data_IF_607019033542
#
_entry.id   IF_607019033542
#
_cell.length_a   1.000
_cell.length_b   1.000
_cell.length_c   1.000
_cell.angle_alpha   90.00
_cell.angle_beta   90.00
_cell.angle_gamma   90.00
#
_symmetry.space_group_name_H-M   'P 1'
#
loop_
_entity.id
_entity.type
_entity.pdbx_description
1 polymer ?
#
# COMPACT_ATOMS: atom_id res chain seq x y z
N UNK A 1 -9.58 19.17 -0.46
CA UNK A 1 -10.19 19.30 0.84
C UNK A 1 -11.61 20.37 0.33
N UNK A 2 -10.67 21.50 -0.08
CA UNK A 2 -11.55 22.97 -0.18
C UNK A 2 -12.09 22.94 -1.59
N UNK A 3 -11.56 22.13 -2.81
CA UNK A 3 -12.50 22.26 -3.92
C UNK A 3 -12.99 20.94 -3.51
N UNK A 4 -12.80 19.97 -2.82
CA UNK A 4 -14.12 19.23 -2.97
C UNK A 4 -15.60 19.73 -2.41
N UNK A 5 -14.92 20.24 -1.01
CA UNK A 5 -16.34 21.27 -0.57
C UNK A 5 -16.69 22.07 -1.59
N UNK A 6 -16.02 22.75 -2.16
CA UNK A 6 -16.54 24.16 -3.16
C UNK A 6 -17.16 23.42 -4.10
N UNK A 7 -17.09 21.77 -4.64
CA UNK A 7 -17.64 21.12 -5.73
C UNK A 7 -18.81 20.44 -4.99
N UNK A 8 -19.03 19.70 -3.56
CA UNK A 8 -20.12 19.85 -2.78
C UNK A 8 -21.23 20.91 -2.82
N UNK A 9 -20.36 22.06 -2.38
CA UNK A 9 -21.37 23.23 -1.85
C UNK A 9 -21.97 23.75 -3.29
N UNK A 10 -21.78 23.75 -4.22
CA UNK A 10 -22.23 24.19 -5.66
C UNK A 10 -23.25 22.78 -6.10
N UNK A 11 -22.75 21.74 -5.99
CA UNK A 11 -23.81 20.49 -6.33
C UNK A 11 -25.25 20.67 -5.29
N UNK A 12 -25.19 21.13 -3.88
CA UNK A 12 -26.39 21.50 -3.27
C UNK A 12 -26.83 23.01 -3.68
N UNK A 13 -25.83 23.56 -4.27
CA UNK A 13 -26.99 24.95 -4.69
C UNK A 13 -27.40 25.08 -5.80
N UNK A 14 -27.53 24.14 -6.47
CA UNK A 14 -27.67 23.45 -7.78
C UNK A 14 -29.60 23.26 -7.22
N UNK A 15 -29.18 21.88 -6.61
CA UNK A 15 -30.79 21.08 -5.87
C UNK A 15 -31.11 21.87 -5.37
N UNK A 16 -30.87 22.79 -4.53
CA UNK A 16 -31.70 24.00 -4.40
C UNK A 16 -32.61 25.07 -4.93
N UNK A 17 -32.19 25.47 -5.89
CA UNK A 17 -32.75 26.05 -6.71
C UNK A 17 -33.55 24.94 -7.78
N UNK A 18 -33.75 23.87 -7.85
CA UNK A 18 -35.05 23.28 -8.93
C UNK A 18 -36.20 23.17 -7.83
N UNK A 19 -36.54 23.14 -6.86
CA UNK A 19 -37.88 22.77 -5.78
C UNK A 19 -38.43 23.88 -6.13
N UNK A 20 -38.51 25.59 -6.73
CA UNK A 20 -39.44 26.11 -6.21
C UNK A 20 -40.24 26.56 -7.62
N UNK A 21 -41.09 25.59 -7.94
CA UNK A 21 -42.29 26.19 -9.07
C UNK A 21 -43.54 24.53 -8.78
N UNK A 22 -44.39 25.00 -8.11
CA UNK A 22 -45.97 24.18 -8.29
C UNK A 22 -46.22 24.51 -6.66
N UNK A 23 -47.11 24.76 -6.14
CA UNK A 23 -48.47 25.35 -5.19
C UNK A 23 -49.52 26.32 -5.15
N UNK A 24 -49.91 26.55 -6.57
CA UNK A 24 -50.71 27.40 -6.17
C UNK A 24 -52.14 26.76 -5.79
N UNK A 25 -53.19 27.57 -4.80
CA UNK A 25 -54.03 27.25 -4.05
C UNK A 25 -54.88 26.28 -4.94
N UNK A 26 -55.78 25.21 -4.31
CA UNK A 26 -57.42 25.46 -4.91
C UNK A 26 -57.64 24.64 -3.39
N UNK A 27 -58.78 25.39 -3.22
CA UNK A 27 -60.03 25.40 -1.70
C UNK A 27 -60.79 24.81 -2.62
N UNK A 28 -62.05 23.81 -2.31
CA UNK A 28 -62.97 23.46 -3.05
C UNK A 28 -63.42 21.39 -2.34
N UNK A 29 -64.32 21.73 -1.39
CA UNK A 29 -65.02 20.98 -0.90
C UNK A 29 -65.97 20.24 -1.72
N UNK A 30 -66.21 18.78 -0.93
CA UNK A 30 -67.10 18.07 -2.10
C UNK A 30 -66.95 16.70 -1.21
N UNK A 31 -67.91 16.33 -0.63
CA UNK A 31 -68.29 15.09 -0.09
C UNK A 31 -68.25 13.52 -1.09
N UNK A 32 -68.23 13.05 -0.01
CA UNK A 32 -68.57 11.50 -0.46
C UNK A 32 -68.51 10.18 -1.62
N UNK A 33 -67.40 9.36 -1.46
CA UNK A 33 -67.82 8.13 -1.76
C UNK A 33 -66.54 7.10 -1.16
N UNK A 34 -67.22 5.86 -1.19
CA UNK A 34 -65.90 4.73 -0.53
C UNK A 34 -66.19 3.68 -2.24
N UNK A 35 -64.77 3.24 -2.17
CA UNK A 35 -64.45 2.51 -2.71
C UNK A 35 -63.33 2.79 -4.66
N UNK A 36 -62.23 2.04 -4.57
CA UNK A 36 -62.14 1.48 -5.38
C UNK A 36 -59.90 1.65 -5.11
N UNK A 37 -59.91 0.04 -4.68
CA UNK A 37 -58.48 -0.44 -5.43
C UNK A 37 -56.93 0.84 -5.62
N UNK A 38 -56.33 0.14 -4.71
CA UNK A 38 -54.63 0.45 -4.63
C UNK A 38 -54.28 0.53 -6.23
N UNK A 39 -53.72 1.59 -7.00
CA UNK A 39 -53.04 1.22 -8.33
C UNK A 39 -51.59 2.12 -7.66
N UNK A 40 -50.86 1.30 -7.30
CA UNK A 40 -49.33 1.76 -7.34
C UNK A 40 -49.34 2.49 -8.22
N UNK A 41 -49.21 3.95 -8.41
CA UNK A 41 -48.41 4.40 -10.00
C UNK A 41 -46.93 4.51 -9.40
N UNK A 42 -46.35 3.84 -10.58
CA UNK A 42 -45.16 4.49 -10.45
C UNK A 42 -45.04 5.89 -11.56
N UNK A 43 -44.84 6.78 -10.65
CA UNK A 43 -44.52 8.02 -11.08
C UNK A 43 -42.38 8.21 -11.46
N UNK A 44 -42.38 7.35 -13.02
CA UNK A 44 -40.96 7.76 -13.44
C UNK A 44 -41.27 8.91 -13.84
N UNK A 45 -40.62 9.93 -12.60
CA UNK A 45 -40.01 10.71 -12.73
C UNK A 45 -38.88 10.77 -13.85
N UNK A 46 -38.91 11.06 -15.12
CA UNK A 46 -38.37 11.34 -15.77
C UNK A 46 -36.73 12.26 -15.51
N UNK A 47 -35.82 12.27 -15.19
CA UNK A 47 -34.74 13.43 -14.90
C UNK A 47 -34.27 13.78 -16.45
N UNK A 48 -34.58 15.40 -16.46
CA UNK A 48 -34.40 15.87 -17.65
C UNK A 48 -32.60 15.79 -18.22
N UNK A 49 -32.47 15.12 -19.60
CA UNK A 49 -31.07 14.53 -19.69
C UNK A 49 -30.37 15.92 -19.76
N UNK A 50 -30.45 16.96 -20.42
CA UNK A 50 -30.24 18.65 -20.44
C UNK A 50 -30.18 19.10 -19.17
N UNK A 51 -30.14 18.59 -18.07
CA UNK A 51 -29.68 19.09 -16.78
C UNK A 51 -28.20 18.26 -16.30
N UNK A 52 -28.44 16.73 -16.50
CA UNK A 52 -27.16 16.06 -16.27
C UNK A 52 -26.22 16.81 -17.08
N UNK A 53 -26.52 16.56 -18.05
CA UNK A 53 -25.04 16.96 -18.83
C UNK A 53 -24.45 18.60 -18.98
N UNK A 54 -25.25 19.37 -18.38
CA UNK A 54 -25.19 20.57 -17.86
C UNK A 54 -23.67 20.61 -16.71
N UNK A 55 -24.65 19.91 -16.00
CA UNK A 55 -23.71 19.28 -14.80
C UNK A 55 -22.37 19.00 -15.01
N UNK A 56 -22.25 17.70 -15.69
CA UNK A 56 -21.20 16.64 -15.96
C UNK A 56 -20.21 17.85 -16.03
N UNK A 57 -20.90 18.61 -17.63
CA UNK A 57 -19.97 19.38 -17.75
C UNK A 57 -18.94 20.68 -17.58
N UNK A 58 -19.56 20.98 -16.25
CA UNK A 58 -19.20 22.35 -15.53
C UNK A 58 -18.12 21.20 -14.26
N UNK A 59 -18.39 20.23 -13.69
CA UNK A 59 -17.86 19.53 -12.96
C UNK A 59 -16.09 19.25 -13.86
N UNK A 60 -16.54 19.20 -15.41
CA UNK A 60 -15.09 18.62 -15.70
C UNK A 60 -14.13 19.39 -15.87
N UNK A 61 -14.88 20.68 -16.18
CA UNK A 61 -14.67 22.13 -16.66
C UNK A 61 -13.48 22.07 -15.58
N UNK A 62 -14.34 22.19 -13.81
CA UNK A 62 -13.38 22.32 -12.80
C UNK A 62 -12.48 21.69 -12.29
N UNK A 63 -12.63 19.99 -12.67
CA UNK A 63 -12.01 19.31 -13.00
C UNK A 63 -10.36 19.58 -13.56
N UNK A 64 -10.34 19.91 -15.09
CA UNK A 64 -9.33 20.43 -15.53
C UNK A 64 -8.53 22.24 -15.41
N UNK A 65 -9.58 22.98 -14.76
CA UNK A 65 -8.46 24.17 -14.19
C UNK A 65 -8.03 23.93 -12.79
N UNK A 66 -8.51 22.44 -11.75
CA UNK A 66 -7.52 22.23 -10.45
C UNK A 66 -5.81 21.73 -10.97
N UNK A 67 -6.40 20.42 -12.76
CA UNK A 67 -5.32 19.73 -12.85
C UNK A 67 -4.13 21.20 -13.08
N UNK A 68 -4.54 21.75 -14.40
CA UNK A 68 -3.54 22.66 -15.01
C UNK A 68 -3.22 23.73 -13.50
N UNK A 69 -3.76 24.35 -12.71
CA UNK A 69 -3.51 24.75 -11.09
C UNK A 69 -2.76 24.15 -10.72
N UNK A 70 -2.61 22.45 -10.23
CA UNK A 70 -1.75 21.70 -9.84
C UNK A 70 -0.18 21.29 -10.35
N UNK A 71 -0.58 21.16 -11.88
CA UNK A 71 0.38 20.72 -12.46
C UNK A 71 1.89 21.61 -12.65
N UNK A 72 1.72 22.95 -12.99
CA UNK A 72 2.63 24.22 -12.56
C UNK A 72 3.64 24.05 -11.59
N UNK A 73 2.93 24.05 -10.20
CA UNK A 73 3.65 23.99 -9.30
C UNK A 73 4.39 22.40 -8.24
N UNK A 74 3.45 21.46 -9.44
CA UNK A 74 4.27 20.02 -9.09
C UNK A 74 5.09 19.83 -9.44
N UNK A 75 5.38 20.39 -11.10
CA UNK A 75 6.38 20.05 -12.09
C UNK A 75 7.87 20.50 -11.96
N UNK A 76 7.38 22.21 -11.23
CA UNK A 76 8.60 22.83 -11.39
C UNK A 76 9.89 22.65 -10.33
N UNK A 77 10.95 22.95 -10.63
CA UNK A 77 12.49 22.26 -10.31
C UNK A 77 12.24 23.02 -8.85
N UNK A 78 12.03 23.81 -8.35
CA UNK A 78 12.04 24.43 -7.00
C UNK A 78 11.10 22.82 -5.99
N UNK A 79 10.15 22.80 -6.61
CA UNK A 79 9.27 21.36 -5.62
C UNK A 79 10.29 20.28 -5.83
N UNK A 80 11.04 19.92 -6.28
CA UNK A 80 11.87 18.23 -6.51
C UNK A 80 13.12 18.67 -5.40
N UNK A 81 13.37 20.06 -5.66
CA UNK A 81 14.66 20.90 -4.33
C UNK A 81 14.09 20.58 -2.67
N UNK A 82 12.90 21.07 -2.78
CA UNK A 82 12.17 21.14 -1.42
C UNK A 82 11.75 19.21 -1.35
N UNK A 83 11.44 18.88 -2.19
CA UNK A 83 10.84 17.42 -1.39
C UNK A 83 12.23 16.35 -1.17
N UNK A 84 13.73 16.64 -1.84
CA UNK A 84 14.81 15.88 -1.92
C UNK A 84 15.31 16.49 -0.03
N UNK A 85 15.22 18.23 0.08
CA UNK A 85 15.84 18.76 1.30
C UNK A 85 14.62 18.27 2.34
N UNK A 86 13.37 18.04 2.11
CA UNK A 86 12.74 17.42 2.98
C UNK A 86 13.29 15.85 3.43
N UNK A 87 13.22 14.98 2.44
CA UNK A 87 14.02 13.47 2.23
C UNK A 87 15.12 13.75 3.37
N UNK A 88 16.12 14.45 2.97
CA UNK A 88 17.37 14.59 3.54
C UNK A 88 17.05 14.86 4.71
N UNK A 89 16.13 16.23 5.23
CA UNK A 89 16.26 16.52 6.49
C UNK A 89 15.58 15.46 7.66
N UNK A 90 15.08 14.81 7.00
CA UNK A 90 13.72 13.74 7.44
C UNK A 90 15.06 12.60 8.41
N UNK A 91 15.90 12.34 7.09
CA UNK A 91 17.13 11.07 7.12
C UNK A 91 17.76 12.10 8.31
N UNK A 92 18.29 13.12 8.18
CA UNK A 92 19.23 13.86 9.43
C UNK A 92 18.63 13.47 10.67
N UNK A 93 17.70 14.06 11.14
CA UNK A 93 16.81 14.25 12.09
C UNK A 93 16.43 12.89 12.65
N UNK A 94 16.52 12.06 11.91
CA UNK A 94 16.11 10.56 12.05
C UNK A 94 17.54 10.17 12.86
N UNK A 95 19.09 10.49 12.23
CA UNK A 95 20.49 9.82 12.95
C UNK A 95 20.83 11.00 14.29
N UNK A 96 20.12 12.07 14.59
CA UNK A 96 20.44 13.08 15.57
C UNK A 96 19.48 12.43 16.98
N UNK A 97 20.19 11.42 17.71
CA UNK A 97 19.20 10.63 18.70
C UNK A 97 19.10 12.13 19.30
N UNK A 98 19.74 12.77 19.50
CA UNK A 98 19.23 13.98 21.10
C UNK A 98 18.05 15.27 20.50
N UNK A 99 17.23 14.63 19.45
CA UNK A 99 16.08 15.74 19.27
C UNK A 99 15.17 15.09 19.36
N UNK A 100 14.57 14.86 20.67
CA UNK A 100 12.98 14.69 21.27
C UNK A 100 11.82 15.40 20.23
N UNK A 101 12.50 15.90 19.17
CA UNK A 101 10.85 16.69 18.15
C UNK A 101 10.21 15.90 17.41
N UNK A 102 9.35 15.06 18.58
CA UNK A 102 8.50 14.18 17.99
C UNK A 102 7.81 14.64 16.44
N UNK A 103 7.20 15.87 16.30
CA UNK A 103 7.10 16.54 15.39
C UNK A 103 7.30 16.20 13.56
N UNK A 104 9.14 15.77 13.55
CA UNK A 104 9.40 15.70 12.52
C UNK A 104 9.94 14.26 12.17
N UNK A 105 9.57 13.51 13.06
CA UNK A 105 9.78 11.91 12.64
C UNK A 105 8.12 11.70 12.27
N UNK A 106 7.49 12.36 11.56
CA UNK A 106 6.49 11.89 11.14
C UNK A 106 6.69 11.23 9.56
N UNK A 107 5.99 10.03 9.43
CA UNK A 107 6.73 9.25 8.30
C UNK A 107 5.54 9.90 7.02
N UNK A 108 4.81 10.51 7.24
CA UNK A 108 3.68 10.95 6.24
C UNK A 108 4.38 11.98 5.33
N UNK A 109 5.14 13.01 5.67
CA UNK A 109 6.38 13.54 5.16
C UNK A 109 7.01 13.15 4.13
N UNK A 110 7.43 12.01 4.50
CA UNK A 110 8.89 11.56 4.18
C UNK A 110 7.93 10.88 2.79
N UNK A 111 6.60 9.97 3.20
CA UNK A 111 6.16 9.18 1.91
C UNK A 111 6.01 10.13 1.08
N UNK A 112 5.45 11.17 1.10
CA UNK A 112 4.84 12.61 0.19
C UNK A 112 5.71 12.91 -0.34
N UNK A 113 7.03 13.30 -0.10
CA UNK A 113 8.04 13.94 -0.54
C UNK A 113 8.83 12.81 -1.40
N UNK A 114 8.94 11.12 -1.29
CA UNK A 114 9.11 10.40 -2.01
C UNK A 114 8.15 10.50 -3.57
N UNK A 115 6.16 10.53 -3.04
CA UNK A 115 5.89 10.39 -4.00
C UNK A 115 5.75 11.57 -5.21
N UNK A 116 6.19 12.47 -4.63
CA UNK A 116 6.88 14.07 -5.52
C UNK A 116 7.99 14.14 -6.10
N UNK A 117 8.83 13.26 -5.38
CA UNK A 117 10.16 12.97 -6.53
C UNK A 117 9.75 11.98 -7.62
N UNK A 118 8.97 11.10 -7.17
CA UNK A 118 8.57 9.88 -8.06
C UNK A 118 7.85 10.40 -9.38
N UNK A 119 7.12 11.14 -9.47
CA UNK A 119 5.64 11.85 -9.77
C UNK A 119 7.30 12.98 -10.70
N UNK A 120 8.30 13.49 -10.52
CA UNK A 120 9.44 14.35 -10.97
C UNK A 120 9.73 13.78 -11.74
N UNK A 121 10.58 12.05 -11.81
CA UNK A 121 11.28 11.10 -12.46
C UNK A 121 10.47 10.91 -13.59
N UNK A 122 8.75 11.34 -13.41
CA UNK A 122 8.28 10.70 -14.81
C UNK A 122 8.15 11.76 -15.43
N UNK A 123 7.45 13.18 -14.89
CA UNK A 123 6.88 13.97 -15.95
C UNK A 123 7.73 15.56 -16.19
N UNK A 124 8.95 15.15 -15.42
CA UNK A 124 9.74 16.43 -15.20
C UNK A 124 10.26 16.98 -16.73
N UNK A 125 10.51 18.13 -17.60
CA UNK A 125 11.65 18.08 -18.30
C UNK A 125 12.96 18.32 -17.41
N UNK A 126 13.24 18.64 -16.37
CA UNK A 126 14.58 18.64 -15.25
C UNK A 126 14.84 17.06 -14.38
N UNK A 127 13.90 16.35 -14.97
CA UNK A 127 14.13 14.71 -14.49
C UNK A 127 15.56 14.24 -14.12
N UNK A 128 16.36 13.53 -12.96
CA UNK A 128 17.18 12.96 -13.33
C UNK A 128 17.52 11.57 -14.03
N UNK A 129 16.24 11.16 -14.87
CA UNK A 129 16.01 9.88 -15.82
C UNK A 129 17.20 10.74 -16.75
N UNK A 130 16.88 11.76 -17.26
CA UNK A 130 18.24 12.28 -18.40
C UNK A 130 19.74 12.03 -17.89
N UNK A 131 20.42 12.06 -16.98
CA UNK A 131 21.19 11.16 -16.26
C UNK A 131 21.20 9.99 -16.41
N UNK A 132 20.43 9.27 -16.56
CA UNK A 132 20.47 7.79 -16.54
C UNK A 132 20.25 7.78 -17.77
N UNK A 133 19.75 7.95 -19.01
CA UNK A 133 19.17 8.14 -20.17
C UNK A 133 20.77 8.02 -20.82
N UNK A 134 21.75 8.86 -20.63
CA UNK A 134 23.00 9.32 -21.11
C UNK A 134 23.67 7.77 -20.66
N UNK A 135 23.61 6.64 -19.08
CA UNK A 135 24.02 5.92 -19.42
C UNK A 135 23.75 4.85 -20.07
N UNK A 136 22.24 4.69 -19.88
CA UNK A 136 21.75 3.32 -20.44
C UNK A 136 21.09 3.77 -22.26
N UNK A 137 21.08 4.68 -22.77
CA UNK A 137 20.92 5.08 -23.57
C UNK A 137 19.56 4.94 -24.52
N UNK A 138 18.63 5.17 -22.96
CA UNK A 138 17.26 5.22 -23.35
C UNK A 138 16.73 5.71 -21.66
N UNK A 139 15.52 6.63 -21.66
CA UNK A 139 15.03 7.35 -20.26
C UNK A 139 14.10 5.92 -19.93
N UNK A 140 14.15 5.36 -19.15
CA UNK A 140 13.57 4.40 -18.55
C UNK A 140 12.96 4.93 -16.76
N UNK A 141 12.06 6.17 -16.66
CA UNK A 141 11.42 6.66 -15.55
C UNK A 141 11.05 6.00 -14.45
N UNK A 142 10.67 4.71 -15.02
CA UNK A 142 10.09 3.16 -14.18
C UNK A 142 11.36 2.65 -13.34
N UNK A 143 12.14 2.39 -14.31
CA UNK A 143 13.72 1.57 -13.30
C UNK A 143 14.24 3.08 -12.98
N UNK A 144 14.29 4.21 -12.99
CA UNK A 144 15.00 5.41 -12.52
C UNK A 144 14.02 5.29 -10.76
N UNK A 145 12.92 5.28 -11.12
CA UNK A 145 12.32 5.82 -10.02
C UNK A 145 12.42 4.16 -8.88
N UNK A 146 12.52 2.89 -9.59
CA UNK A 146 12.40 2.26 -8.70
C UNK A 146 14.19 2.44 -7.38
N UNK A 147 14.73 2.15 -8.68
CA UNK A 147 16.30 2.55 -7.97
C UNK A 147 16.02 3.33 -6.86
N UNK A 148 15.47 4.55 -7.41
CA UNK A 148 15.39 5.84 -6.00
C UNK A 148 14.71 4.71 -4.69
N UNK A 149 13.65 4.41 -5.10
CA UNK A 149 12.93 4.10 -3.90
C UNK A 149 13.48 3.11 -3.07
N UNK A 150 14.57 1.78 -3.85
CA UNK A 150 14.83 0.89 -3.21
C UNK A 150 16.56 1.38 -2.64
N UNK A 151 16.90 2.37 -2.76
CA UNK A 151 18.08 3.29 -2.32
C UNK A 151 17.39 3.98 -1.48
N UNK A 152 15.95 4.40 -0.90
CA UNK A 152 15.74 4.68 -0.14
C UNK A 152 15.74 3.67 1.68
N UNK A 153 14.81 2.80 0.52
CA UNK A 153 14.14 1.85 1.98
C UNK A 153 15.93 1.36 2.38
N UNK A 154 16.85 1.17 1.55
CA UNK A 154 18.14 0.47 1.77
C UNK A 154 18.62 1.44 2.94
N UNK A 155 18.52 2.63 2.73
CA UNK A 155 19.19 4.18 3.60
C UNK A 155 18.32 3.46 5.27
N UNK A 156 17.06 3.69 4.41
CA UNK A 156 16.00 3.17 6.04
C UNK A 156 16.60 2.26 6.51
N UNK A 157 16.88 1.22 6.23
CA UNK A 157 17.16 -0.72 6.96
C UNK A 157 18.13 -0.31 7.42
N UNK A 158 19.11 0.16 6.79
CA UNK A 158 20.70 0.18 7.34
C UNK A 158 20.93 1.07 8.33
N UNK A 159 19.73 2.02 8.69
CA UNK A 159 19.93 2.89 9.98
C UNK A 159 18.79 2.46 11.09
N UNK A 160 18.20 1.09 10.61
CA UNK A 160 16.97 0.89 11.64
C UNK A 160 18.51 -0.54 12.54
N UNK A 161 18.77 -0.82 11.38
CA UNK A 161 19.70 -1.68 12.31
C UNK A 161 20.70 -1.57 13.19
N UNK A 162 21.41 -0.18 12.56
CA UNK A 162 22.23 0.20 13.80
C UNK A 162 21.21 0.71 14.82
N UNK A 163 20.65 1.61 15.03
CA UNK A 163 19.53 2.00 15.84
C UNK A 163 19.45 0.76 16.69
N UNK A 164 18.80 -0.18 16.91
CA UNK A 164 18.47 -1.13 17.54
C UNK A 164 19.43 -1.81 17.76
N UNK A 165 20.74 -2.10 17.50
CA UNK A 165 21.74 -2.85 18.10
C UNK A 165 22.36 -2.70 19.79
N UNK A 166 21.74 -0.97 19.77
CA UNK A 166 21.95 -0.05 20.95
C UNK A 166 20.88 -0.41 21.64
N UNK A 167 19.68 -0.28 21.28
CA UNK A 167 18.78 -0.30 23.19
C UNK A 167 18.09 -2.16 23.03
N UNK A 168 18.65 -2.67 22.21
CA UNK A 168 18.60 -4.45 22.31
C UNK A 168 19.02 -4.94 23.75
N UNK A 169 20.08 -4.09 24.17
CA UNK A 169 21.14 -4.87 25.32
C UNK A 169 19.76 -4.70 26.14
N UNK A 170 19.23 -3.92 26.38
CA UNK A 170 18.37 -3.48 27.36
C UNK A 170 16.76 -4.15 27.84
N UNK A 171 16.17 -5.04 26.49
CA UNK A 171 14.57 -5.59 26.23
C UNK A 171 14.79 -6.88 25.45
N UNK A 172 15.64 -8.28 25.90
CA UNK A 172 15.13 -9.48 25.92
C UNK A 172 13.90 -10.03 25.93
N UNK A 173 12.71 -9.24 25.89
CA UNK A 173 11.13 -10.09 26.08
C UNK A 173 11.16 -10.43 24.64
N UNK A 174 11.09 -11.40 24.09
CA UNK A 174 10.99 -12.33 22.93
C UNK A 174 8.92 -11.90 22.87
N UNK A 175 8.43 -11.91 23.84
CA UNK A 175 7.04 -11.72 23.68
C UNK A 175 6.67 -10.11 23.46
N UNK A 176 7.73 -9.42 23.09
CA UNK A 176 7.02 -7.72 22.86
C UNK A 176 6.99 -8.21 21.30
N UNK A 177 7.76 -9.51 20.55
CA UNK A 177 7.33 -9.21 19.09
C UNK A 177 6.23 -10.14 18.84
N UNK A 178 5.20 -9.42 17.51
CA UNK A 178 4.58 -10.16 17.31
C UNK A 178 4.88 -10.14 15.98
N UNK A 179 4.62 -11.51 15.69
CA UNK A 179 3.97 -11.92 14.01
C UNK A 179 2.92 -11.02 12.79
N UNK A 180 3.31 -10.16 12.15
CA UNK A 180 2.62 -9.28 11.26
C UNK A 180 2.74 -10.02 9.99
N UNK A 181 3.21 -10.43 9.29
CA UNK A 181 3.16 -11.56 8.14
C UNK A 181 2.71 -12.83 8.16
N UNK A 182 2.75 -13.57 7.20
CA UNK A 182 2.95 -15.34 7.09
C UNK A 182 4.62 -15.60 7.23
N UNK A 183 5.03 -14.67 6.68
CA UNK A 183 6.80 -15.02 6.56
C UNK A 183 7.43 -15.60 8.12
N UNK A 184 6.71 -14.26 8.97
CA UNK A 184 7.31 -14.77 10.02
C UNK A 184 6.43 -15.62 11.01
N UNK A 185 5.84 -16.08 10.49
CA UNK A 185 4.79 -17.55 11.08
C UNK A 185 5.61 -18.57 10.92
N UNK A 186 6.19 -18.63 12.12
CA UNK A 186 7.72 -19.92 12.07
C UNK A 186 6.93 -21.15 12.48
N UNK A 187 5.43 -21.48 12.54
CA UNK A 187 4.78 -22.83 12.90
C UNK A 187 3.70 -22.83 11.20
N UNK A 188 4.40 -22.09 10.59
CA UNK A 188 3.67 -22.17 8.99
C UNK A 188 4.70 -23.18 8.35
N UNK A 189 4.06 -23.87 7.48
CA UNK A 189 5.00 -24.91 6.71
C UNK A 189 5.91 -24.22 5.89
N UNK A 190 7.04 -24.51 5.62
CA UNK A 190 7.97 -23.57 4.48
C UNK A 190 7.16 -23.68 3.03
N UNK A 191 6.60 -24.72 2.70
CA UNK A 191 6.05 -24.80 1.30
C UNK A 191 4.88 -24.17 0.92
N UNK A 192 4.14 -23.89 1.84
CA UNK A 192 2.86 -22.59 2.25
C UNK A 192 3.41 -21.64 2.07
N UNK A 193 4.78 -20.82 3.11
CA UNK A 193 5.43 -19.89 2.57
C UNK A 193 5.79 -19.47 1.19
N UNK A 194 6.39 -20.57 0.80
CA UNK A 194 6.72 -20.22 -1.00
C UNK A 194 5.78 -19.85 -1.69
N UNK A 195 4.45 -20.49 -1.21
CA UNK A 195 3.54 -19.52 -2.00
C UNK A 195 2.63 -18.92 -2.49
N UNK A 196 2.56 -18.06 -0.77
CA UNK A 196 2.40 -16.91 -0.81
C UNK A 196 3.65 -15.99 -1.45
N UNK A 197 4.87 -16.16 -1.37
CA UNK A 197 5.87 -15.81 -2.13
C UNK A 197 5.78 -15.86 -3.82
N UNK A 198 5.18 -16.97 -4.40
CA UNK A 198 5.68 -16.91 -5.44
C UNK A 198 4.23 -16.25 -6.06
N UNK A 199 3.07 -16.25 -5.29
CA UNK A 199 2.12 -15.30 -5.74
C UNK A 199 2.11 -14.17 -6.03
N UNK A 200 2.89 -13.52 -4.59
CA UNK A 200 2.89 -12.32 -4.65
C UNK A 200 4.11 -11.44 -5.92
N UNK A 201 5.01 -12.50 -6.06
CA UNK A 201 5.94 -12.10 -7.27
C UNK A 201 5.47 -11.98 -8.11
N UNK A 202 4.38 -12.84 -8.54
CA UNK A 202 3.84 -13.06 -10.08
C UNK A 202 2.47 -11.42 -10.05
N UNK A 203 2.17 -11.11 -8.61
CA UNK A 203 1.75 -9.68 -8.88
C UNK A 203 2.20 -9.00 -9.42
N UNK A 204 3.39 -8.95 -8.33
CA UNK A 204 4.61 -7.55 -8.75
C UNK A 204 4.67 -7.80 -10.00
N UNK A 205 5.44 -8.95 -10.62
CA UNK A 205 5.20 -8.84 -12.14
C UNK A 205 4.68 -8.49 -13.11
N UNK A 206 3.07 -8.67 -12.85
CA UNK A 206 2.44 -8.04 -13.38
C UNK A 206 1.83 -6.32 -13.42
N UNK A 207 2.16 -6.48 -12.01
CA UNK A 207 2.22 -4.90 -11.99
C UNK A 207 3.32 -4.01 -12.61
N UNK A 208 4.70 -4.73 -12.70
CA UNK A 208 5.68 -3.85 -13.35
C UNK A 208 5.34 -3.90 -14.62
N UNK A 209 4.52 -5.06 -15.63
CA UNK A 209 4.32 -4.86 -16.74
C UNK A 209 3.46 -4.10 -17.35
N UNK A 210 2.26 -3.82 -16.63
CA UNK A 210 1.42 -3.11 -17.09
C UNK A 210 1.44 -1.73 -16.84
N UNK A 211 2.47 -1.38 -15.64
CA UNK A 211 3.23 -0.33 -15.70
C UNK A 211 4.01 0.31 -16.82
N UNK A 212 5.18 -0.59 -17.42
CA UNK A 212 5.73 -0.50 -18.36
C UNK A 212 5.24 -0.67 -19.83
N UNK A 213 3.83 -1.42 -20.15
CA UNK A 213 2.92 -1.28 -21.24
C UNK A 213 2.06 -0.42 -21.63
N UNK A 214 2.03 0.54 -20.63
CA UNK A 214 0.85 1.44 -20.64
C UNK A 214 1.79 2.56 -21.31
N UNK A 215 1.56 3.14 -22.50
CA UNK A 215 1.67 4.34 -23.18
C UNK A 215 1.39 5.58 -22.38
N UNK A 216 0.36 5.95 -21.80
CA UNK A 216 -1.00 6.51 -20.88
C UNK A 216 0.40 7.02 -20.06
N UNK A 217 0.98 6.28 -18.87
CA UNK A 217 1.31 6.51 -17.81
C UNK A 217 2.44 7.32 -18.00
N UNK A 218 3.45 7.20 -19.62
CA UNK A 218 4.59 8.03 -19.89
C UNK A 218 4.39 9.71 -20.79
N UNK A 219 3.09 9.50 -20.52
CA UNK A 219 2.11 10.68 -21.53
C UNK A 219 2.19 11.77 -20.60
N UNK A 220 2.60 13.04 -20.71
CA UNK A 220 2.43 14.14 -19.22
C UNK A 220 0.81 15.05 -19.72
N UNK A 221 0.73 14.31 -20.75
CA UNK A 221 -1.05 15.40 -20.79
C UNK A 221 -1.89 14.09 -20.65
N UNK A 222 -1.56 12.63 -20.77
CA UNK A 222 -3.00 11.69 -20.04
C UNK A 222 -3.28 11.76 -18.42
N UNK A 223 -2.01 12.53 -17.70
CA UNK A 223 -1.84 12.91 -16.51
C UNK A 223 -2.57 13.36 -15.72
N UNK A 224 -4.10 12.71 -14.94
CA UNK A 224 -4.75 13.42 -13.23
C UNK A 224 -4.00 13.92 -12.92
N UNK A 225 -3.61 15.06 -12.06
CA UNK A 225 -2.51 15.40 -10.86
C UNK A 225 -3.91 15.75 -9.79
N UNK A 226 -5.14 15.69 -9.78
CA UNK A 226 -5.78 15.59 -8.74
C UNK A 226 -6.17 14.20 -8.61
N UNK A 227 -5.87 13.19 -9.20
CA UNK A 227 -6.24 11.33 -9.26
C UNK A 227 -4.85 11.51 -8.61
N UNK A 228 -3.59 11.27 -9.03
CA UNK A 228 -2.42 11.52 -8.34
C UNK A 228 -2.25 11.87 -6.92
N UNK A 229 -3.23 12.93 -6.74
CA UNK A 229 -3.17 13.67 -5.20
C UNK A 229 -3.85 12.78 -4.46
N UNK A 230 -4.86 12.58 -5.09
CA UNK A 230 -5.86 11.72 -4.22
C UNK A 230 -5.86 10.63 -3.86
N UNK A 231 -4.61 9.65 -4.79
CA UNK A 231 -3.78 8.63 -4.82
C UNK A 231 -2.68 8.20 -3.46
N UNK A 232 -1.80 9.65 -3.56
CA UNK A 232 -1.25 10.20 -2.94
C UNK A 232 -1.65 10.09 -1.70
N UNK A 233 -2.31 10.86 -1.37
CA UNK A 233 -3.20 11.04 -0.12
C UNK A 233 -3.91 9.56 0.60
N UNK A 234 -4.57 8.52 -0.17
CA UNK A 234 -5.10 7.42 0.14
C UNK A 234 -4.18 6.52 0.68
N UNK A 235 -2.50 6.50 0.06
CA UNK A 235 -1.62 5.54 0.55
C UNK A 235 -1.10 6.09 1.58
N UNK A 236 -1.17 7.67 1.92
CA UNK A 236 -0.71 8.31 3.23
C UNK A 236 -2.05 7.68 5.12
N UNK A 237 -2.73 7.84 4.17
CA UNK A 237 -4.08 7.62 4.90
C UNK A 237 -4.34 6.25 5.03
N UNK A 238 -4.16 5.30 4.33
CA UNK A 238 -4.46 3.84 4.74
C UNK A 238 -3.13 3.24 5.74
N UNK A 239 -2.34 4.25 5.93
CA UNK A 239 -1.13 4.00 7.04
C UNK A 239 -0.40 2.42 6.83
N UNK A 240 0.01 1.44 7.77
CA UNK A 240 0.71 0.83 7.91
C UNK A 240 -0.41 -0.68 8.05
N UNK A 241 -1.41 -0.11 8.67
CA UNK A 241 -2.74 -1.18 9.07
C UNK A 241 -3.61 -2.00 7.38
N UNK A 242 -3.51 -0.74 6.58
CA UNK A 242 -4.20 -1.26 5.35
C UNK A 242 -3.22 -1.59 4.17
N UNK A 243 -1.73 -1.31 4.32
CA UNK A 243 -0.69 -1.75 2.88
C UNK A 243 0.33 -2.58 3.36
N UNK A 244 -0.07 -3.40 4.16
CA UNK A 244 0.96 -4.24 4.37
C UNK A 244 1.59 -4.16 6.11
N UNK A 245 2.30 -4.93 6.77
CA UNK A 245 3.49 -4.80 7.58
C UNK A 245 4.70 -4.98 6.71
N UNK A 246 5.60 -3.88 6.96
CA UNK A 246 6.75 -3.28 6.74
C UNK A 246 7.59 -4.58 7.09
N UNK A 247 8.43 -4.80 6.45
CA UNK A 247 9.69 -5.83 6.98
C UNK A 247 10.29 -5.54 8.61
N UNK A 248 10.40 -6.78 9.36
CA UNK A 248 10.96 -6.13 10.84
C UNK A 248 12.07 -6.95 11.00
N UNK A 249 13.39 -6.30 10.36
CA UNK A 249 14.45 -6.75 10.39
C UNK A 249 15.20 -7.66 11.88
N UNK A 250 14.24 -6.83 12.96
CA UNK A 250 14.76 -7.30 14.30
C UNK A 250 14.09 -8.00 15.25
N UNK A 251 12.33 -8.68 14.75
CA UNK A 251 12.08 -9.83 14.36
C UNK A 251 12.78 -11.19 14.00
N UNK A 252 13.28 -10.83 13.15
CA UNK A 252 14.42 -11.57 12.27
C UNK A 252 15.43 -12.25 12.95
N UNK A 253 16.26 -10.77 13.49
CA UNK A 253 17.44 -11.02 14.51
C UNK A 253 17.24 -12.01 15.19
N UNK A 254 16.14 -11.07 16.78
CA UNK A 254 15.67 -12.06 17.48
C UNK A 254 15.84 -13.42 17.30
N UNK A 255 14.52 -13.98 16.38
CA UNK A 255 14.79 -14.96 15.84
C UNK A 255 15.82 -15.93 15.07
N UNK A 256 16.79 -15.22 14.64
CA UNK A 256 17.84 -16.23 14.18
C UNK A 256 19.20 -16.24 15.44
N UNK A 257 18.83 -15.34 16.32
CA UNK A 257 19.75 -15.30 17.77
C UNK A 257 19.02 -16.73 18.84
N UNK A 258 17.61 -16.70 18.71
CA UNK A 258 17.42 -17.87 19.21
C UNK A 258 18.34 -19.23 19.45
N UNK A 259 18.19 -20.51 20.54
CA UNK A 259 18.89 -20.97 20.70
C UNK A 259 18.13 -22.41 19.47
N UNK A 260 16.59 -22.70 19.42
CA UNK A 260 16.28 -23.25 18.77
C UNK A 260 16.35 -23.40 16.94
N UNK A 261 17.15 -22.16 16.90
CA UNK A 261 18.08 -21.87 15.10
C UNK A 261 18.62 -23.23 14.74
N UNK A 262 19.54 -23.30 15.74
CA UNK A 262 20.90 -24.66 15.61
C UNK A 262 19.81 -26.04 15.69
N UNK A 263 18.89 -25.80 16.30
CA UNK A 263 17.97 -27.75 16.06
C UNK A 263 17.65 -27.68 14.75
N UNK A 264 17.39 -28.99 14.15
CA UNK A 264 17.09 -30.07 12.86
C UNK A 264 15.92 -29.91 12.61
N UNK A 265 15.21 -29.69 11.73
CA UNK A 265 14.19 -30.22 11.14
C UNK A 265 14.01 -30.63 9.94
N UNK A 266 12.46 -30.86 9.47
CA UNK A 266 12.33 -31.65 8.11
C UNK A 266 11.72 -30.58 7.48
N UNK A 267 12.47 -30.45 6.12
CA UNK A 267 11.95 -29.31 5.05
C UNK A 267 11.41 -30.67 4.15
N UNK A 268 10.35 -30.31 3.67
CA UNK A 268 9.75 -30.67 2.52
C UNK A 268 9.38 -32.63 2.98
N UNK A 269 9.51 -32.82 4.02
CA UNK A 269 9.14 -34.11 4.62
C UNK A 269 10.30 -35.22 4.48
N UNK A 270 11.91 -34.91 3.71
CA UNK A 270 12.95 -35.79 3.67
C UNK A 270 13.93 -34.67 3.60
N UNK A 271 14.32 -33.24 3.96
CA UNK A 271 15.23 -32.74 3.67
C UNK A 271 15.57 -32.42 5.00
N UNK A 272 16.50 -33.65 6.08
CA UNK A 272 17.01 -32.25 6.94
C UNK A 272 18.03 -31.32 7.40
N UNK A 273 17.18 -30.38 7.97
CA UNK A 273 17.92 -29.13 7.62
C UNK A 273 17.84 -28.37 8.87
N UNK A 274 18.78 -27.39 9.29
CA UNK A 274 18.60 -26.81 10.37
C UNK A 274 17.53 -25.24 10.29
N UNK A 275 16.78 -25.06 11.66
CA UNK A 275 15.49 -23.98 11.68
C UNK A 275 16.23 -23.11 11.11
N UNK A 276 17.59 -22.55 11.12
CA UNK A 276 18.66 -21.38 10.70
C UNK A 276 18.11 -21.01 9.13
N UNK A 277 18.56 -21.82 8.75
CA UNK A 277 18.49 -21.69 7.31
C UNK A 277 17.00 -21.98 6.39
N UNK A 278 15.85 -22.65 6.81
CA UNK A 278 14.41 -21.82 7.18
C UNK A 278 14.51 -20.66 7.26
N UNK A 279 14.25 -20.00 8.18
CA UNK A 279 14.15 -19.22 8.99
C UNK A 279 14.97 -18.41 7.73
N UNK A 280 16.29 -17.92 7.69
CA UNK A 280 16.85 -17.20 7.07
C UNK A 280 16.40 -16.96 5.35
N UNK A 281 15.68 -18.04 4.67
CA UNK A 281 14.72 -17.94 3.53
C UNK A 281 13.76 -17.22 3.58
N UNK A 282 13.38 -17.50 5.02
CA UNK A 282 11.55 -16.71 4.98
C UNK A 282 12.11 -15.48 5.31
N UNK A 283 13.36 -15.00 6.26
CA UNK A 283 13.76 -13.51 6.10
C UNK A 283 14.11 -12.77 4.71
N UNK A 284 14.72 -13.71 3.98
CA UNK A 284 14.99 -13.11 2.71
C UNK A 284 13.47 -12.77 1.92
N UNK A 285 12.63 -14.06 1.88
CA UNK A 285 10.75 -13.48 1.56
C UNK A 285 10.37 -12.33 1.57
N UNK A 286 10.55 -11.96 3.29
CA UNK A 286 9.85 -10.76 3.98
C UNK A 286 10.47 -9.61 3.24
N UNK A 287 11.96 -9.53 3.29
CA UNK A 287 12.57 -8.53 2.27
C UNK A 287 12.34 -8.08 1.49
N UNK A 288 12.04 -9.24 0.84
CA UNK A 288 12.01 -8.81 -0.87
C UNK A 288 10.54 -8.03 -1.09
N UNK A 289 9.26 -9.03 -0.62
CA UNK A 289 8.09 -8.93 -0.44
C UNK A 289 7.99 -7.44 0.31
N UNK A 290 7.50 -7.45 1.61
CA UNK A 290 7.55 -6.48 2.59
C UNK A 290 8.65 -5.38 2.61
N UNK A 291 9.98 -5.62 2.29
CA UNK A 291 10.78 -4.44 2.16
C UNK A 291 10.40 -3.78 0.75
N UNK A 292 10.96 -4.63 0.02
CA UNK A 292 11.80 -4.22 -1.51
C UNK A 292 9.77 -3.53 -2.22
N UNK A 293 9.45 -4.87 -3.20
CA UNK A 293 8.26 -5.10 -3.66
C UNK A 293 7.05 -3.87 -2.96
N UNK A 294 6.50 -3.91 -1.75
CA UNK A 294 6.03 -2.83 -1.08
C UNK A 294 6.42 -1.79 -0.93
N UNK A 295 7.27 -1.48 -0.85
CA UNK A 295 7.92 -0.15 -1.22
C UNK A 295 7.89 0.92 -2.88
N UNK A 296 8.22 -0.72 -3.56
CA UNK A 296 7.83 0.16 -5.16
C UNK A 296 6.10 0.25 -5.58
N UNK A 297 5.58 -0.48 -5.33
CA UNK A 297 4.17 -0.63 -5.34
C UNK A 297 3.76 1.19 -4.69
N UNK A 298 4.02 0.87 -3.23
CA UNK A 298 3.08 2.49 -2.86
C UNK A 298 3.88 3.79 -2.89
N UNK A 299 5.20 3.55 -3.59
CA UNK A 299 5.88 4.60 -4.28
C UNK A 299 5.28 4.51 -5.70
N UNK A 300 5.02 3.90 -6.67
CA UNK A 300 4.30 3.96 -8.00
C UNK A 300 3.18 3.76 -8.27
N UNK A 301 1.77 3.42 -6.89
CA UNK A 301 0.99 3.55 -7.17
C UNK A 301 -0.06 4.90 -7.72
N UNK A 302 0.56 6.25 -7.12
CA UNK A 302 -0.22 7.10 -7.50
C UNK A 302 0.15 7.47 -8.81
N UNK A 303 1.47 7.26 -9.81
CA UNK A 303 1.52 7.03 -10.81
C UNK A 303 0.60 6.58 -11.30
N UNK A 304 0.33 5.40 -11.21
CA UNK A 304 -0.62 4.42 -12.27
C UNK A 304 -1.85 4.92 -12.34
N UNK A 305 -2.52 5.02 -10.72
CA UNK A 305 -3.57 5.40 -10.70
C UNK A 305 -4.24 7.28 -11.02
N UNK A 306 -3.05 7.44 -11.90
CA UNK A 306 -3.08 9.33 -12.39
C UNK A 306 -3.77 9.03 -13.63
N UNK A 307 -3.58 8.15 -14.12
CA UNK A 307 -4.43 8.12 -15.62
C UNK A 307 -5.49 6.80 -15.87
N UNK A 308 -5.66 5.96 -14.36
CA UNK A 308 -6.61 5.58 -14.59
C UNK A 308 -8.13 5.95 -15.09
N UNK A 309 -9.35 5.57 -15.38
CA UNK A 309 -10.72 5.88 -15.83
C UNK A 309 -11.58 5.75 -14.20
N UNK A 310 -12.23 6.58 -13.77
CA UNK A 310 -12.58 7.24 -12.59
C UNK A 310 -13.71 5.10 -12.27
N UNK A 311 -13.76 4.72 -12.27
CA UNK A 311 -14.24 3.30 -12.36
C UNK A 311 -12.92 1.95 -11.39
N UNK A 312 -12.27 2.30 -12.45
CA UNK A 312 -10.74 1.77 -12.51
C UNK A 312 -9.66 2.22 -11.50
N UNK A 313 -9.66 3.43 -11.58
CA UNK A 313 -8.97 4.08 -10.13
C UNK A 313 -9.24 2.97 -8.74
N UNK A 314 -11.09 2.93 -8.09
CA UNK A 314 -11.64 2.63 -7.25
C UNK A 314 -10.63 1.22 -7.30
N UNK A 315 -10.65 0.39 -8.24
CA UNK A 315 -10.45 -0.93 -8.62
C UNK A 315 -8.73 -1.30 -8.16
N UNK A 316 -8.18 -0.34 -8.96
CA UNK A 316 -6.32 -0.50 -8.80
C UNK A 316 -5.74 -0.28 -7.56
N UNK A 317 -6.63 0.98 -7.10
CA UNK A 317 -6.62 1.24 -5.32
C UNK A 317 -6.96 0.03 -4.46
N UNK A 318 -7.51 -0.99 -4.81
CA UNK A 318 -8.16 -1.97 -4.16
C UNK A 318 -7.23 -2.73 -4.36
N UNK A 319 -6.81 -2.97 -5.23
CA UNK A 319 -5.84 -4.09 -6.01
C UNK A 319 -4.19 -3.90 -5.83
N UNK A 320 -3.69 -2.51 -5.44
CA UNK A 320 -2.59 -2.34 -4.49
C UNK A 320 -2.85 -2.71 -3.44
N UNK A 321 -3.59 -2.48 -2.51
CA UNK A 321 -3.84 -3.08 -1.20
C UNK A 321 -4.23 -4.48 -0.92
N UNK A 322 -4.74 -5.40 -1.72
CA UNK A 322 -4.76 -6.50 -1.95
C UNK A 322 -3.41 -6.78 -2.22
N UNK A 323 -2.44 -7.04 -3.09
CA UNK A 323 -0.79 -6.74 -3.80
C UNK A 323 -0.36 -7.03 -2.02
N UNK A 324 -0.28 -5.77 -1.55
CA UNK A 324 0.34 -5.43 -0.11
C UNK A 324 -0.11 -6.63 0.77
N UNK A 325 -1.02 -6.35 1.38
CA UNK A 325 -1.52 -7.21 2.11
C UNK A 325 -1.63 -8.64 2.03
N UNK A 326 -1.36 -9.31 0.99
CA UNK A 326 -1.76 -11.23 0.94
C UNK A 326 -1.22 -11.70 1.95
N UNK A 327 -0.14 -11.39 2.28
CA UNK A 327 0.88 -12.22 3.34
C UNK A 327 0.34 -11.35 4.86
N UNK A 328 -0.07 -10.63 5.34
CA UNK A 328 -0.63 -9.87 6.62
C UNK A 328 -1.53 -10.97 6.84
N UNK A 329 -1.12 -10.58 8.38
CA UNK A 329 -1.85 -11.72 9.96
C UNK A 329 -2.44 -10.52 10.83
N UNK A 330 -3.82 -10.77 11.06
CA UNK A 330 -4.64 -9.54 11.39
C UNK A 330 -4.51 -10.02 13.12
N UNK A 331 -4.19 -10.85 13.57
CA UNK A 331 -3.71 -11.48 14.92
C UNK A 331 -2.93 -12.59 15.07
N UNK A 332 -2.26 -11.64 14.87
CA UNK A 332 -0.37 -12.64 15.11
C UNK A 332 -0.44 -12.65 16.43
N UNK A 333 0.21 -13.90 16.89
CA UNK A 333 0.85 -14.52 17.81
C UNK A 333 2.56 -14.09 18.27
N UNK A 334 2.49 -13.87 19.38
CA UNK A 334 3.81 -13.25 20.25
C UNK A 334 4.88 -14.71 19.61
N UNK A 335 6.46 -13.97 19.57
CA UNK A 335 7.45 -14.91 18.83
C UNK A 335 7.42 -15.77 19.70
N UNK A 336 7.45 -15.63 20.84
CA UNK A 336 7.26 -16.83 22.05
C UNK A 336 6.03 -17.97 21.81
N UNK A 337 5.49 -17.36 21.43
CA UNK A 337 4.16 -18.45 21.45
C UNK A 337 4.40 -19.46 20.52
N UNK A 338 4.85 -18.82 19.23
CA UNK A 338 5.12 -19.38 18.04
C UNK A 338 6.15 -20.36 18.21
N UNK A 339 7.32 -20.03 18.77
CA UNK A 339 8.11 -21.14 19.23
C UNK A 339 7.92 -21.76 20.35
N UNK A 340 7.07 -21.90 21.02
CA UNK A 340 6.55 -22.74 22.41
C UNK A 340 5.66 -24.16 21.41
N UNK A 341 4.85 -23.25 19.86
CA UNK A 341 3.97 -24.32 19.50
C UNK A 341 4.98 -25.46 18.54
N UNK A 342 5.99 -24.25 17.98
CA UNK A 342 7.09 -25.04 17.18
C UNK A 342 7.60 -26.33 17.96
N UNK A 343 7.84 -26.10 19.12
CA UNK A 343 8.32 -27.52 19.85
C UNK A 343 6.94 -28.21 20.29
N UNK A 344 5.77 -27.87 20.42
CA UNK A 344 5.02 -29.16 20.77
C UNK A 344 4.81 -29.79 19.14
N UNK A 345 4.76 -28.84 18.23
CA UNK A 345 5.30 -29.85 16.93
C UNK A 345 6.05 -31.11 16.58
N UNK A 346 7.23 -30.20 17.05
CA UNK A 346 8.18 -31.33 17.08
C UNK A 346 8.43 -32.52 17.78
N UNK A 347 7.98 -32.38 19.47
CA UNK A 347 7.42 -33.30 19.88
C UNK A 347 6.46 -34.45 19.51
N UNK A 348 5.22 -33.76 18.87
CA UNK A 348 4.61 -35.04 18.08
C UNK A 348 5.37 -35.27 16.86
N UNK A 349 5.53 -35.22 16.61
CA UNK A 349 6.55 -35.63 14.89
C UNK A 349 7.48 -36.58 15.87
N UNK A 350 8.62 -36.57 16.56
CA UNK A 350 9.17 -37.47 17.40
C UNK A 350 8.55 -38.71 17.29
N UNK A 351 7.61 -38.60 18.51
CA UNK A 351 6.09 -39.45 18.82
C UNK A 351 5.89 -40.38 18.37
N UNK A 352 5.36 -39.49 16.62
CA UNK A 352 4.88 -40.37 15.49
C UNK A 352 6.14 -41.18 14.67
N UNK A 353 7.28 -40.28 14.63
CA UNK A 353 8.36 -41.40 14.01
C UNK A 353 9.30 -42.74 15.08
N UNK A 354 8.54 -42.59 16.65
CA UNK A 354 9.39 -43.33 17.34
C UNK A 354 7.88 -44.61 17.24
N UNK A 355 6.80 -44.38 16.93
CA UNK A 355 5.92 -45.55 16.86
C UNK A 355 5.79 -46.46 15.79
N UNK A 356 6.25 -45.43 14.39
CA UNK A 356 6.23 -46.12 13.19
C UNK A 356 7.09 -47.35 13.22
N UNK A 357 8.58 -46.95 13.67
CA UNK A 357 9.44 -47.30 14.28
C UNK A 357 9.25 -49.02 14.93
N UNK A 358 8.24 -48.74 15.98
CA UNK A 358 8.33 -49.93 17.26
C UNK A 358 7.33 -51.02 16.38
N UNK A 359 6.37 -50.16 15.10
CA UNK A 359 5.80 -51.69 14.37
C UNK A 359 6.51 -52.20 13.26
N UNK A 360 7.47 -51.96 13.05
CA UNK A 360 8.12 -52.71 12.01
C UNK A 360 9.02 -53.56 12.44
N UNK A 361 8.83 -54.25 14.00
CA UNK A 361 9.70 -54.50 15.16
C UNK A 361 8.72 -55.61 15.10
N UNK A 362 7.83 -55.92 15.13
CA UNK A 362 6.93 -56.67 15.87
C UNK A 362 6.28 -57.66 14.22
N UNK A 363 6.40 -57.49 13.35
CA UNK A 363 6.19 -57.91 11.87
C UNK A 363 7.70 -58.50 11.50
#
# INVERSE_FOLDING_TARGET
>A
VAVLLAAALLARGVAARGGSSGGGGGRGGGAHSPGHAAGRGDTNTTANPACESYFLREVLKASAAVDNFLRKPLLHWGTLAGAFAVLVIWHLLRLWKCTDNRRFRDPVLHVFAVHVIVLQIYYSEYSPTRLVAKVTGRPNPFLTSCCFIFMDAAVLGARLSRYKNENESNQNSLSKHKVKNRYMQVTMSLRRASLYFICQIALMCYFVYELNRDSDTRSQDQVSFQKWLVASLLSLLAGQDEVGSEYDPVFWQALLDHPHAEEYTYVYYCILSKYKYTWRIRMYYSWIINGACRAIILGLAPIMLSVASPLDFVKDCLAVFFITNLDDVDNGRSLEEELNVLKDLDREMDMTNLLALGQDSQE
#
